data_IF_445456102144
#
_entry.id   IF_445456102144
#
_cell.length_a   1.000
_cell.length_b   1.000
_cell.length_c   1.000
_cell.angle_alpha   90.00
_cell.angle_beta   90.00
_cell.angle_gamma   90.00
#
_symmetry.space_group_name_H-M   'P 1'
#
loop_
_entity.id
_entity.type
_entity.pdbx_description
1 polymer ?
#
# COMPACT_ATOMS: atom_id res chain seq x y z
N UNK A 1 -19.37 -28.89 13.19
CA UNK A 1 -19.34 -29.15 11.83
C UNK A 1 -18.43 -27.59 11.43
N UNK A 2 -17.45 -27.88 10.81
CA UNK A 2 -17.37 -26.69 10.50
C UNK A 2 -17.44 -26.91 8.87
N UNK A 3 -17.90 -25.98 7.99
CA UNK A 3 -18.22 -25.74 6.99
C UNK A 3 -16.88 -25.17 5.72
N UNK A 4 -15.70 -25.68 6.04
CA UNK A 4 -14.96 -25.28 4.69
C UNK A 4 -15.12 -25.82 3.02
N UNK A 5 -15.57 -24.02 2.74
CA UNK A 5 -15.07 -24.17 1.28
C UNK A 5 -14.33 -24.33 0.79
N UNK A 6 -13.52 -25.78 0.13
CA UNK A 6 -12.51 -25.96 -0.23
C UNK A 6 -11.93 -24.72 -1.41
N UNK A 7 -13.55 -23.94 -2.34
CA UNK A 7 -13.01 -23.79 -3.09
C UNK A 7 -12.45 -21.32 -2.84
N UNK A 8 -12.37 -21.74 -1.98
CA UNK A 8 -12.09 -20.05 -0.59
C UNK A 8 -10.62 -20.31 -0.41
N UNK A 9 -9.82 -21.78 -0.44
CA UNK A 9 -8.65 -21.69 -0.46
C UNK A 9 -7.30 -20.85 -1.37
N UNK A 10 -7.30 -19.90 -2.36
CA UNK A 10 -6.61 -19.44 -3.16
C UNK A 10 -7.40 -18.26 -3.47
N UNK A 11 -8.09 -17.24 -2.41
CA UNK A 11 -8.07 -15.76 -2.57
C UNK A 11 -6.70 -14.99 -1.65
N UNK A 12 -6.60 -15.37 -0.67
CA UNK A 12 -5.69 -14.43 -0.07
C UNK A 12 -4.17 -15.11 -0.20
N UNK A 13 -3.06 -14.67 -0.20
CA UNK A 13 -1.69 -14.50 -0.73
C UNK A 13 -0.66 -14.13 0.03
N UNK A 14 -0.33 -14.37 1.22
CA UNK A 14 0.99 -14.09 2.61
C UNK A 14 2.46 -14.20 1.63
N UNK A 15 3.26 -12.55 1.17
CA UNK A 15 4.65 -12.85 0.87
C UNK A 15 5.19 -12.33 1.82
N UNK A 16 4.96 -11.06 2.11
CA UNK A 16 6.33 -10.33 2.85
C UNK A 16 7.40 -9.97 1.61
N UNK A 17 6.78 -9.02 1.08
CA UNK A 17 8.02 -8.92 -0.05
C UNK A 17 8.20 -7.45 -0.47
N UNK A 18 9.30 -7.21 -0.50
CA UNK A 18 9.67 -5.34 -0.53
C UNK A 18 9.50 -4.84 -2.33
N UNK A 19 8.84 -4.09 -2.33
CA UNK A 19 8.71 -3.98 -3.74
C UNK A 19 8.64 -2.49 -3.97
N UNK A 20 9.74 -1.64 -3.06
CA UNK A 20 10.31 -0.34 -3.02
C UNK A 20 10.77 -0.05 -2.09
N UNK A 21 12.25 0.40 -2.88
CA UNK A 21 13.15 1.05 -1.21
C UNK A 21 13.62 2.03 -1.98
N UNK A 22 13.80 3.01 -1.29
CA UNK A 22 14.63 4.64 -2.18
C UNK A 22 13.52 5.62 -1.40
N UNK A 23 13.78 6.58 -1.65
CA UNK A 23 13.62 7.99 -1.02
C UNK A 23 11.70 8.26 -1.60
N UNK A 24 11.12 8.46 -0.73
CA UNK A 24 9.21 8.89 -0.67
C UNK A 24 9.77 10.77 -1.78
N UNK A 25 8.39 9.87 -2.36
CA UNK A 25 7.57 11.29 -3.29
C UNK A 25 6.83 11.92 -2.85
N UNK A 26 7.03 13.54 -2.69
CA UNK A 26 5.66 14.86 -2.69
C UNK A 26 4.66 14.96 -3.54
N UNK A 27 4.59 14.20 -4.28
CA UNK A 27 3.92 13.82 -5.81
C UNK A 27 3.26 12.85 -5.47
N UNK A 28 2.24 12.48 -6.35
CA UNK A 28 1.39 11.02 -6.54
C UNK A 28 2.18 10.55 -7.86
N UNK A 29 3.41 9.51 -7.19
CA UNK A 29 3.64 8.64 -7.79
C UNK A 29 3.35 7.28 -7.84
N UNK A 30 3.40 6.47 -9.19
CA UNK A 30 3.35 4.92 -9.76
C UNK A 30 4.14 4.37 -8.70
N UNK A 31 3.52 3.41 -8.21
CA UNK A 31 4.14 2.04 -7.60
C UNK A 31 3.10 1.17 -8.57
N UNK A 32 4.44 0.76 -9.06
CA UNK A 32 4.00 -1.02 -9.93
C UNK A 32 4.51 -2.23 -9.24
N UNK A 33 2.93 -2.70 -8.48
CA UNK A 33 3.39 -4.00 -7.92
C UNK A 33 3.52 -5.66 -8.86
N UNK A 34 3.01 -5.13 -10.31
CA UNK A 34 2.65 -6.25 -10.99
C UNK A 34 3.78 -7.25 -11.32
N UNK A 35 5.01 -6.87 -11.26
CA UNK A 35 6.06 -8.15 -10.53
C UNK A 35 5.47 -9.13 -9.80
N UNK A 36 5.26 -8.86 -8.60
CA UNK A 36 4.92 -9.38 -7.64
C UNK A 36 3.55 -10.18 -7.56
N UNK A 37 2.42 -9.08 -7.73
CA UNK A 37 0.94 -9.50 -7.69
C UNK A 37 0.77 -9.40 -9.08
N UNK A 38 0.94 -9.75 -10.24
CA UNK A 38 0.78 -9.75 -11.55
C UNK A 38 -0.18 -8.74 -12.26
N UNK A 39 -0.54 -7.65 -13.70
CA UNK A 39 -1.04 -7.24 -13.90
C UNK A 39 -2.55 -7.03 -13.44
N UNK A 40 -3.02 -7.08 -12.40
CA UNK A 40 -4.44 -7.59 -12.32
C UNK A 40 -4.95 -6.28 -10.94
N UNK A 41 -6.07 -6.63 -11.22
CA UNK A 41 -7.22 -5.45 -9.96
C UNK A 41 -6.83 -6.59 -8.78
N UNK A 42 -6.65 -5.90 -7.40
CA UNK A 42 -6.42 -6.57 -6.51
C UNK A 42 -6.30 -6.16 -5.01
N UNK A 43 -6.82 -6.14 -4.07
CA UNK A 43 -6.96 -5.43 -2.67
C UNK A 43 -5.49 -5.85 -2.07
N UNK A 44 -4.73 -5.18 -1.66
CA UNK A 44 -3.49 -5.50 -1.28
C UNK A 44 -3.03 -4.08 0.28
N UNK A 45 -2.87 -5.31 0.85
CA UNK A 45 -2.27 -4.64 2.12
C UNK A 45 -0.94 -4.61 2.16
N UNK A 46 -0.28 -2.72 2.39
CA UNK A 46 1.11 -3.01 2.00
C UNK A 46 1.40 -2.07 3.42
N UNK A 47 2.50 -2.58 3.66
CA UNK A 47 3.37 -1.89 4.68
C UNK A 47 4.15 -1.27 4.23
N UNK A 48 4.79 0.47 4.94
CA UNK A 48 5.59 1.52 4.79
C UNK A 48 6.30 1.50 6.21
N UNK A 49 7.50 1.31 6.05
CA UNK A 49 8.98 1.57 6.69
C UNK A 49 9.84 3.12 6.34
N UNK A 50 9.27 4.34 7.71
CA UNK A 50 10.79 5.06 7.10
C UNK A 50 11.57 5.65 8.39
N UNK A 51 12.91 6.63 7.66
CA UNK A 51 13.68 6.57 8.82
C UNK A 51 13.33 7.67 9.32
N UNK A 52 12.11 8.76 9.00
CA UNK A 52 11.22 9.83 9.77
C UNK A 52 9.90 9.50 9.94
N UNK A 53 9.54 10.64 10.99
CA UNK A 53 8.10 10.36 11.21
C UNK A 53 7.72 11.28 9.83
N UNK A 54 6.81 10.57 9.34
CA UNK A 54 6.13 10.83 7.79
C UNK A 54 4.59 10.32 8.07
N UNK A 55 3.86 10.97 7.22
CA UNK A 55 2.52 10.66 6.82
C UNK A 55 2.53 10.55 5.37
N UNK A 56 1.07 9.84 4.91
CA UNK A 56 0.92 9.38 3.54
C UNK A 56 -0.17 8.77 3.10
N UNK A 57 -0.25 8.52 1.72
CA UNK A 57 -1.32 7.75 1.25
C UNK A 57 -0.80 7.18 0.10
N UNK A 58 -2.07 6.29 0.13
CA UNK A 58 -2.28 5.13 -1.20
C UNK A 58 -3.06 5.71 -1.81
N UNK A 59 -3.92 5.43 -3.20
CA UNK A 59 -4.72 5.32 -4.06
C UNK A 59 -4.84 4.31 -5.06
N UNK A 60 -5.85 3.73 -5.61
CA UNK A 60 -5.73 3.43 -7.23
C UNK A 60 -5.18 4.33 -8.42
N UNK A 61 -4.26 3.33 -8.85
CA UNK A 61 -3.52 4.87 -10.07
C UNK A 61 -5.25 5.14 -10.82
N UNK A 62 -5.14 6.50 -11.21
CA UNK A 62 -5.83 7.59 -11.66
C UNK A 62 -7.17 7.90 -11.09
N UNK A 63 -7.13 7.22 -9.89
CA UNK A 63 -7.88 7.67 -8.91
C UNK A 63 -7.98 9.58 -8.58
N UNK A 64 -9.12 9.94 -8.51
CA UNK A 64 -8.73 11.53 -8.26
C UNK A 64 -9.73 12.23 -6.56
N UNK A 65 -10.11 10.79 -5.79
CA UNK A 65 -10.47 11.26 -4.74
C UNK A 65 -9.24 11.59 -3.83
N UNK A 66 -9.66 12.49 -2.76
CA UNK A 66 -9.12 12.99 -1.52
C UNK A 66 -8.65 12.04 -0.95
N UNK A 67 -7.25 11.20 -0.97
CA UNK A 67 -6.64 10.50 0.62
C UNK A 67 -5.70 10.81 1.34
N UNK A 68 -5.29 12.32 0.86
CA UNK A 68 -4.06 12.99 1.52
C UNK A 68 -4.39 14.34 1.96
N UNK A 69 -4.57 14.51 3.16
CA UNK A 69 -4.48 15.98 3.65
C UNK A 69 -5.47 16.17 4.74
N UNK A 70 -6.16 17.25 4.94
CA UNK A 70 -6.93 17.63 6.40
C UNK A 70 -8.15 17.16 6.27
N UNK A 71 -8.75 16.61 4.59
CA UNK A 71 -10.02 16.31 4.68
C UNK A 71 -10.22 14.75 4.11
N UNK A 72 -9.10 14.68 4.06
CA UNK A 72 -9.21 12.88 3.74
C UNK A 72 -9.31 11.89 4.94
N UNK A 73 -10.01 11.09 4.77
CA UNK A 73 -10.65 10.09 5.68
C UNK A 73 -10.81 9.32 4.85
N UNK A 74 -9.78 7.90 5.28
CA UNK A 74 -9.94 6.39 4.58
C UNK A 74 -8.66 5.79 4.94
N UNK A 75 -9.11 4.44 4.96
CA UNK A 75 -8.37 3.40 5.16
C UNK A 75 -6.66 3.02 4.39
N UNK A 76 -6.61 3.67 2.97
CA UNK A 76 -5.61 4.13 2.31
C UNK A 76 -4.27 5.23 2.75
N UNK A 77 -4.87 6.11 3.83
CA UNK A 77 -4.08 7.37 4.36
C UNK A 77 -3.08 6.84 5.48
N UNK A 78 -2.24 7.39 5.74
CA UNK A 78 -1.31 6.77 6.97
C UNK A 78 -0.62 8.20 8.09
N UNK A 79 -0.34 7.85 8.94
CA UNK A 79 0.34 8.80 9.24
C UNK A 79 1.39 8.03 11.01
N UNK A 80 2.83 8.36 10.83
CA UNK A 80 3.51 7.41 11.86
C UNK A 80 3.41 8.10 13.12
N UNK A 81 2.98 7.83 14.00
CA UNK A 81 3.23 9.08 15.24
C UNK A 81 3.52 8.07 16.41
N UNK A 82 5.53 8.62 16.45
CA UNK A 82 6.24 7.93 17.61
C UNK A 82 6.75 6.71 17.62
N UNK A 83 8.22 6.55 18.20
CA UNK A 83 8.87 5.45 18.11
C UNK A 83 9.26 4.47 16.68
N UNK A 84 10.81 4.98 16.30
CA UNK A 84 11.44 4.18 15.96
C UNK A 84 11.99 2.84 15.65
N UNK A 85 11.95 1.83 14.92
CA UNK A 85 11.68 2.91 13.34
C UNK A 85 9.61 3.01 13.11
N UNK A 86 9.99 3.55 12.03
CA UNK A 86 8.81 4.25 11.97
C UNK A 86 7.93 3.32 10.89
N UNK A 87 6.46 2.98 11.01
CA UNK A 87 5.81 2.11 10.40
C UNK A 87 4.22 1.98 9.94
N UNK A 88 3.53 1.66 9.15
CA UNK A 88 2.58 2.01 8.84
C UNK A 88 2.13 0.95 7.38
N UNK A 89 0.87 0.52 8.08
CA UNK A 89 -0.07 -0.20 7.24
C UNK A 89 -1.49 0.10 6.76
N UNK A 90 -1.54 -0.23 5.24
CA UNK A 90 -2.60 0.58 4.58
C UNK A 90 -3.25 -0.73 3.48
N UNK A 91 -4.44 -0.92 3.20
CA UNK A 91 -4.78 -0.96 2.21
C UNK A 91 -5.27 -0.60 1.19
N UNK A 92 -5.04 -1.03 0.22
CA UNK A 92 -5.42 -0.54 -1.33
C UNK A 92 -5.67 -1.17 -2.71
N UNK A 93 -6.63 -0.51 -3.52
CA UNK A 93 -7.13 -1.53 -4.63
C UNK A 93 -5.78 -0.65 -5.34
N UNK A 94 -4.92 -2.42 -6.57
CA UNK A 94 -4.99 -2.06 -7.54
C UNK A 94 -5.61 -1.55 -8.78
N UNK A 95 -4.87 -0.51 -9.68
CA UNK A 95 -5.43 -0.89 -11.00
C UNK A 95 -5.81 -2.06 -12.02
N UNK A 96 -6.04 -2.28 -13.43
CA UNK A 96 -6.15 -3.29 -14.26
C UNK A 96 -4.44 -3.76 -14.31
N UNK A 97 -3.75 -2.69 -14.55
CA UNK A 97 -2.09 -3.20 -14.42
C UNK A 97 -1.36 -3.23 -13.74
N UNK A 98 -2.22 -3.89 -12.35
CA UNK A 98 -1.40 -3.61 -10.96
C UNK A 98 -0.72 -2.79 -10.42
N UNK A 99 -0.95 -1.50 -10.51
CA UNK A 99 -0.49 -0.05 -10.30
C UNK A 99 -1.17 0.38 -9.03
N UNK A 100 -0.87 0.99 -7.87
CA UNK A 100 -1.30 1.69 -7.12
C UNK A 100 -0.34 3.47 -7.33
N UNK A 101 -0.63 4.42 -7.24
CA UNK A 101 -0.22 5.46 -6.30
C UNK A 101 0.22 5.80 -5.15
N UNK A 102 1.13 7.05 -4.61
CA UNK A 102 1.15 6.80 -3.45
C UNK A 102 2.10 8.41 -3.18
N UNK A 103 1.73 9.01 -2.18
CA UNK A 103 2.44 10.35 -1.82
C UNK A 103 2.75 10.38 -0.56
N UNK A 104 3.69 10.89 0.35
CA UNK A 104 3.91 11.26 1.31
C UNK A 104 4.07 12.47 1.81
N UNK A 105 4.04 13.90 2.60
CA UNK A 105 4.40 14.62 3.45
C UNK A 105 5.62 15.26 2.99
N UNK A 106 6.81 14.65 2.96
CA UNK A 106 8.16 14.85 2.76
C UNK A 106 9.06 14.04 2.34
N UNK A 107 10.37 13.89 1.96
CA UNK A 107 11.30 13.17 1.58
C UNK A 107 12.11 12.50 2.25
N UNK A 108 11.97 11.08 2.24
CA UNK A 108 12.66 10.23 3.19
C UNK A 108 12.91 8.93 3.06
N UNK A 109 14.14 8.19 3.03
CA UNK A 109 14.17 6.91 3.02
C UNK A 109 13.17 6.43 3.79
N UNK A 110 12.47 5.47 2.73
CA UNK A 110 11.11 4.45 3.23
C UNK A 110 11.69 3.59 2.46
N UNK A 111 11.14 2.19 2.73
CA UNK A 111 10.30 1.02 2.21
C UNK A 111 9.20 0.57 2.38
N UNK A 112 8.61 -0.37 1.12
CA UNK A 112 6.98 -0.32 1.05
C UNK A 112 7.42 -2.13 0.78
N UNK A 113 6.91 -2.83 1.89
CA UNK A 113 6.17 -3.93 1.27
C UNK A 113 5.26 -4.35 1.19
N UNK A 114 4.88 -5.26 0.63
CA UNK A 114 3.68 -6.44 0.28
C UNK A 114 3.39 -7.29 1.18
N UNK A 115 2.20 -7.11 2.50
CA UNK A 115 2.29 -7.97 3.33
C UNK A 115 1.55 -9.29 2.53
N UNK A 116 -0.07 -8.97 2.16
CA UNK A 116 -0.82 -9.46 1.38
C UNK A 116 -1.85 -9.40 0.25
N UNK A 117 -1.94 -9.87 -0.49
CA UNK A 117 -3.13 -9.67 -1.13
C UNK A 117 -4.37 -10.68 -1.32
N UNK A 118 -5.30 -9.61 -2.05
CA UNK A 118 -6.38 -10.47 -2.64
C UNK A 118 -6.79 -10.69 -3.75
N UNK A 119 -7.17 -11.63 -4.78
CA UNK A 119 -6.72 -11.28 -6.06
C UNK A 119 -8.65 -11.41 -6.26
#
# INVERSE_FOLDING_TARGET
MEVRNPSLSKALTVSGVEVFSGNSSVAWADLDLSGTIGAIRALVLVKVLSTVNTQGSFRTKGDTDEFYGPTAYGCASWAMYSASPYHAVCLVMTDAAGVIQWIANQVAATTIDIICWIK
#
